data_IF_660661732329
#
_entry.id   IF_660661732329
#
_cell.length_a   1.000
_cell.length_b   1.000
_cell.length_c   1.000
_cell.angle_alpha   90.00
_cell.angle_beta   90.00
_cell.angle_gamma   90.00
#
_symmetry.space_group_name_H-M   'P 1'
#
loop_
_entity.id
_entity.type
_entity.pdbx_description
1 polymer ?
#
# COMPACT_ATOMS: atom_id res chain seq x y z
N UNK A 1 13.29 1.46 4.67
CA UNK A 1 13.30 0.06 5.34
C UNK A 1 13.99 -1.09 4.55
N UNK A 2 13.28 -1.02 3.67
CA UNK A 2 13.34 -2.25 2.28
C UNK A 2 14.63 -2.22 1.90
N UNK A 3 15.60 -1.35 1.79
CA UNK A 3 17.14 -1.69 1.35
C UNK A 3 18.05 -1.90 2.70
N UNK A 4 17.56 -1.82 3.98
CA UNK A 4 18.22 -1.82 4.65
C UNK A 4 18.26 -3.17 5.63
N UNK A 5 19.29 -3.39 6.78
CA UNK A 5 18.64 -4.59 7.87
C UNK A 5 17.53 -4.64 8.19
N UNK A 6 16.65 -5.33 8.55
CA UNK A 6 15.37 -6.01 9.87
C UNK A 6 16.23 -4.83 10.85
N UNK A 7 15.15 -4.76 11.38
CA UNK A 7 15.69 -3.76 13.00
C UNK A 7 15.82 -5.23 14.35
N UNK A 8 15.58 -6.10 14.06
CA UNK A 8 15.67 -7.12 14.91
C UNK A 8 17.05 -8.28 14.76
N UNK A 9 17.69 -7.26 13.40
CA UNK A 9 19.26 -8.15 13.04
C UNK A 9 20.00 -7.78 13.83
N UNK A 10 20.90 -6.28 13.62
CA UNK A 10 22.00 -5.57 14.81
C UNK A 10 21.52 -4.08 14.19
N UNK A 11 20.87 -3.46 15.63
CA UNK A 11 20.63 -2.35 15.34
C UNK A 11 22.24 -1.34 15.21
N UNK A 12 23.40 -1.59 15.40
CA UNK A 12 24.76 -1.06 15.36
C UNK A 12 24.78 -0.76 13.63
N UNK A 13 24.23 -1.80 13.05
CA UNK A 13 24.48 -1.86 11.35
C UNK A 13 24.51 -0.43 10.37
N UNK A 14 25.57 0.35 9.90
CA UNK A 14 25.19 1.49 9.18
C UNK A 14 23.75 1.10 8.76
N UNK A 15 23.23 2.55 8.91
CA UNK A 15 22.13 3.46 8.34
C UNK A 15 22.65 4.13 7.47
N UNK A 16 21.76 5.08 6.47
CA UNK A 16 22.05 6.24 5.73
C UNK A 16 22.44 7.58 6.67
N UNK A 17 22.90 8.89 6.14
CA UNK A 17 23.05 9.67 7.12
C UNK A 17 21.81 10.33 7.24
N UNK A 18 21.59 10.99 8.60
CA UNK A 18 20.26 11.72 8.90
C UNK A 18 20.61 12.94 8.35
N UNK A 19 19.92 13.96 8.13
CA UNK A 19 19.46 14.82 7.44
C UNK A 19 18.40 15.72 8.14
N UNK A 20 18.42 16.90 9.06
CA UNK A 20 17.08 17.25 9.27
C UNK A 20 17.35 18.75 8.69
N UNK A 21 18.42 19.21 7.61
CA UNK A 21 18.30 20.64 6.61
C UNK A 21 19.10 20.28 5.67
N UNK A 22 18.81 20.45 4.60
CA UNK A 22 19.43 20.50 3.31
C UNK A 22 20.74 20.95 3.35
N UNK A 23 21.87 20.14 3.14
CA UNK A 23 23.35 20.34 3.64
C UNK A 23 24.07 19.98 2.26
N UNK A 24 25.27 20.60 1.99
CA UNK A 24 26.28 20.71 0.76
C UNK A 24 27.00 19.41 1.41
N UNK A 25 27.61 19.68 2.48
CA UNK A 25 28.48 18.71 2.66
C UNK A 25 28.36 16.97 3.44
N UNK A 26 27.94 15.93 2.57
CA UNK A 26 28.00 14.86 3.45
C UNK A 26 28.23 14.80 5.00
N UNK A 27 27.66 13.87 5.45
CA UNK A 27 27.47 13.21 6.55
C UNK A 27 27.93 12.05 7.49
N UNK A 28 28.47 11.58 8.10
CA UNK A 28 28.84 10.12 8.50
C UNK A 28 28.03 9.48 8.31
N UNK A 29 27.69 7.99 8.01
CA UNK A 29 26.66 7.27 8.39
C UNK A 29 26.28 6.95 9.57
N UNK A 30 24.94 7.10 9.34
CA UNK A 30 23.93 6.64 11.03
C UNK A 30 24.31 5.15 11.14
N UNK A 31 23.90 4.82 12.35
CA UNK A 31 23.22 3.52 13.05
C UNK A 31 22.10 3.25 12.58
N UNK A 32 21.74 1.70 12.86
CA UNK A 32 20.09 1.47 12.41
C UNK A 32 19.45 1.75 13.53
N UNK A 33 19.40 2.18 14.76
CA UNK A 33 19.08 2.45 15.83
C UNK A 33 18.49 4.03 15.84
N UNK A 34 19.77 4.68 15.61
CA UNK A 34 19.50 6.29 15.47
C UNK A 34 18.90 6.44 14.22
N UNK A 35 18.75 5.77 13.13
CA UNK A 35 17.49 5.86 12.34
C UNK A 35 16.11 5.62 13.19
N UNK A 36 15.62 4.39 13.43
CA UNK A 36 14.88 3.80 13.62
C UNK A 36 13.81 5.37 14.82
N UNK A 37 15.25 5.26 15.40
CA UNK A 37 14.53 6.36 16.72
C UNK A 37 14.13 7.97 16.26
N UNK A 38 14.91 8.11 15.18
CA UNK A 38 14.31 9.43 14.79
C UNK A 38 13.06 9.29 13.58
N UNK A 39 13.20 8.50 13.02
CA UNK A 39 11.94 7.80 12.44
C UNK A 39 10.70 7.62 13.37
N UNK A 40 10.66 7.63 14.90
CA UNK A 40 9.75 7.09 15.56
C UNK A 40 9.41 8.67 16.25
N UNK A 41 10.38 9.54 16.47
CA UNK A 41 10.48 11.13 17.26
C UNK A 41 9.46 11.96 15.93
N UNK A 42 10.02 11.65 14.49
CA UNK A 42 9.52 12.68 13.76
C UNK A 42 7.69 12.15 13.66
N UNK A 43 7.72 10.56 13.52
CA UNK A 43 6.15 10.30 13.74
C UNK A 43 5.05 10.61 14.83
N UNK A 44 6.01 10.50 16.25
CA UNK A 44 5.44 11.10 17.41
C UNK A 44 4.76 12.80 16.84
N UNK A 45 5.75 14.01 16.60
CA UNK A 45 5.46 15.26 16.05
C UNK A 45 4.66 15.33 15.45
N UNK A 46 4.60 14.32 14.19
CA UNK A 46 3.13 14.17 13.31
C UNK A 46 2.26 13.54 13.58
N UNK A 47 1.68 13.40 14.51
CA UNK A 47 0.25 12.52 15.33
C UNK A 47 0.02 13.36 16.24
N UNK A 48 0.53 14.37 16.49
CA UNK A 48 0.45 15.48 17.66
C UNK A 48 0.08 16.74 16.75
N UNK A 49 0.71 16.70 15.95
CA UNK A 49 0.52 18.16 14.78
C UNK A 49 0.14 18.51 13.81
N UNK A 50 -0.42 16.83 13.46
CA UNK A 50 -0.69 16.88 11.55
C UNK A 50 -2.19 17.27 11.95
N UNK A 51 -3.00 17.83 10.93
CA UNK A 51 -4.41 18.72 10.84
C UNK A 51 -5.25 17.04 11.07
N UNK A 52 -6.55 17.26 11.60
CA UNK A 52 -7.42 16.28 11.41
C UNK A 52 -8.35 16.74 10.23
N UNK A 53 -8.87 17.78 9.73
CA UNK A 53 -9.12 17.83 8.83
C UNK A 53 -7.94 17.87 7.18
N UNK A 54 -8.38 17.90 6.39
CA UNK A 54 -7.86 18.18 4.60
C UNK A 54 -8.42 18.16 3.88
N UNK A 55 -7.88 18.92 2.87
CA UNK A 55 -8.78 19.54 1.45
C UNK A 55 -9.18 18.13 1.06
N UNK A 56 -8.26 17.09 0.38
CA UNK A 56 -8.62 15.81 -0.34
C UNK A 56 -7.52 14.98 0.71
N UNK A 57 -7.78 13.64 0.13
CA UNK A 57 -6.76 12.32 0.22
C UNK A 57 -5.28 12.46 0.12
N UNK A 58 -5.26 13.13 -1.01
CA UNK A 58 -3.90 13.46 -1.36
C UNK A 58 -2.96 14.45 -0.26
N UNK A 59 -3.20 14.84 0.75
CA UNK A 59 -3.15 15.32 1.88
C UNK A 59 -2.73 14.66 3.33
N UNK A 60 -1.57 14.84 3.73
CA UNK A 60 -1.35 14.38 4.83
C UNK A 60 -2.07 14.86 6.21
N UNK A 61 -2.76 13.86 6.88
CA UNK A 61 -3.64 14.43 8.05
C UNK A 61 -3.05 13.59 8.72
N UNK A 62 -3.47 13.73 10.37
CA UNK A 62 -3.36 12.48 11.17
C UNK A 62 -3.45 11.03 11.61
N UNK A 63 -4.71 10.86 10.79
CA UNK A 63 -4.86 9.37 10.40
C UNK A 63 -3.75 8.56 9.51
N UNK A 64 -3.10 9.65 8.55
CA UNK A 64 -2.44 8.74 7.48
C UNK A 64 -0.76 8.88 8.83
N UNK A 65 -0.54 10.01 9.89
CA UNK A 65 0.38 9.77 10.31
C UNK A 65 0.25 8.42 11.27
N UNK A 66 -1.43 8.19 11.88
CA UNK A 66 -1.09 6.99 12.03
C UNK A 66 -1.02 5.71 11.62
N UNK A 67 -1.61 5.71 10.20
CA UNK A 67 -1.28 4.86 9.23
C UNK A 67 0.28 4.21 9.21
N UNK A 68 0.68 5.60 8.97
CA UNK A 68 2.74 5.19 8.96
C UNK A 68 3.11 4.48 10.32
N UNK A 69 2.75 5.34 11.38
CA UNK A 69 3.43 4.80 12.72
C UNK A 69 2.96 3.69 12.63
N UNK A 70 1.66 2.92 12.44
CA UNK A 70 1.42 1.22 12.63
C UNK A 70 2.40 0.49 12.31
N UNK A 71 2.87 0.53 10.38
CA UNK A 71 3.68 -0.07 9.76
C UNK A 71 4.96 0.11 10.49
N UNK A 72 5.15 1.33 11.13
CA UNK A 72 6.55 1.62 11.85
C UNK A 72 7.03 0.34 13.06
N UNK A 73 6.05 0.77 13.89
CA UNK A 73 5.81 -0.36 15.24
C UNK A 73 5.04 -1.61 14.52
N UNK A 74 4.61 -2.08 13.48
CA UNK A 74 4.66 -3.64 13.12
C UNK A 74 6.31 -4.05 12.80
N UNK A 75 7.47 -3.17 12.30
CA UNK A 75 8.07 -3.85 11.72
C UNK A 75 9.43 -3.53 12.89
N UNK A 76 8.87 -3.06 13.81
CA UNK A 76 9.72 -3.07 14.94
C UNK A 76 9.70 -3.93 16.12
N UNK A 77 8.66 -4.75 16.02
CA UNK A 77 7.66 -5.55 17.27
C UNK A 77 6.67 -5.30 17.88
N UNK A 78 6.61 -4.04 17.92
CA UNK A 78 5.77 -3.60 18.86
C UNK A 78 3.98 -3.39 18.04
N UNK A 79 3.80 -4.93 18.81
CA UNK A 79 2.41 -5.21 17.91
C UNK A 79 1.32 -4.53 18.26
N UNK A 80 1.18 -4.51 19.81
CA UNK A 80 -0.43 -3.58 20.60
C UNK A 80 0.02 -2.51 19.88
N UNK A 81 0.81 -1.67 20.32
CA UNK A 81 1.20 -0.26 19.72
C UNK A 81 1.09 -0.29 18.40
N UNK A 82 1.15 -0.96 17.16
CA UNK A 82 0.66 -1.06 15.74
C UNK A 82 -0.20 -1.60 15.71
N UNK A 83 -1.68 -1.86 16.60
CA UNK A 83 -3.10 -2.48 16.39
C UNK A 83 -3.46 -1.44 16.89
N UNK A 84 -2.71 -0.18 18.13
CA UNK A 84 -3.89 0.66 18.66
C UNK A 84 -3.07 2.22 17.85
N UNK A 85 -2.29 2.19 16.89
CA UNK A 85 -2.46 3.05 15.69
C UNK A 85 -3.05 2.82 14.27
N UNK A 86 -3.03 1.67 14.08
CA UNK A 86 -4.00 1.41 13.04
C UNK A 86 -5.43 1.56 13.10
N UNK A 87 -5.69 1.15 14.93
CA UNK A 87 -7.01 1.82 15.11
C UNK A 87 -7.44 3.04 15.09
N UNK A 88 -6.99 3.62 15.28
CA UNK A 88 -6.83 5.25 15.49
C UNK A 88 -6.88 5.42 13.40
N UNK A 89 -6.00 5.22 12.82
CA UNK A 89 -5.42 5.48 11.18
C UNK A 89 -6.81 5.17 10.78
N UNK A 90 -7.96 4.03 10.79
CA UNK A 90 -8.84 3.48 10.47
C UNK A 90 -10.27 4.10 10.72
N UNK A 91 -10.06 5.20 11.55
CA UNK A 91 -11.19 6.06 12.25
C UNK A 91 -12.14 6.77 11.15
N UNK A 92 -13.28 6.16 10.50
CA UNK A 92 -13.97 7.40 9.17
C UNK A 92 -13.37 6.72 8.47
N UNK A 93 -13.13 5.69 8.03
CA UNK A 93 -12.13 4.91 6.83
C UNK A 93 -12.74 3.52 6.47
N UNK A 94 -14.45 3.36 6.44
CA UNK A 94 -14.66 2.11 6.52
C UNK A 94 -14.56 0.81 5.17
N UNK A 95 -14.57 -0.28 5.02
CA UNK A 95 -14.54 -1.10 4.03
C UNK A 95 -15.99 -1.41 3.97
N UNK A 96 -16.33 -1.00 2.80
CA UNK A 96 -18.29 -1.68 2.75
C UNK A 96 -18.17 -3.22 1.73
N UNK A 97 -18.65 -3.88 2.03
CA UNK A 97 -18.84 -5.13 1.22
C UNK A 97 -18.92 -4.81 -0.42
N UNK A 98 -20.16 -3.55 0.20
CA UNK A 98 -20.67 -3.19 -1.58
C UNK A 98 -19.74 -2.73 -2.49
N UNK A 99 -18.51 -1.64 -1.60
CA UNK A 99 -17.80 -0.52 -2.69
C UNK A 99 -15.99 -1.54 -2.86
N UNK A 100 -15.90 -2.78 -2.04
CA UNK A 100 -14.84 -3.62 -2.31
C UNK A 100 -14.65 -4.04 -3.86
N UNK A 101 -16.14 -4.58 -4.69
CA UNK A 101 -15.82 -5.06 -5.90
C UNK A 101 -15.21 -3.69 -7.33
N UNK A 102 -16.24 -2.76 -6.53
CA UNK A 102 -16.33 -1.38 -7.22
C UNK A 102 -14.62 -1.20 -8.38
N UNK A 103 -14.03 -1.73 -7.69
CA UNK A 103 -12.05 -1.23 -7.43
C UNK A 103 -10.97 -0.63 -6.70
N UNK A 104 -10.03 -0.15 -7.45
CA UNK A 104 -8.98 0.34 -6.49
C UNK A 104 -8.03 1.33 -7.03
N UNK A 105 -8.78 2.30 -8.22
CA UNK A 105 -9.20 3.66 -8.76
C UNK A 105 -9.12 4.82 -8.11
N UNK A 106 -10.35 5.01 -7.64
CA UNK A 106 -10.90 5.65 -7.30
C UNK A 106 -10.20 6.72 -5.86
N UNK A 107 -9.86 7.62 -5.72
CA UNK A 107 -9.66 8.29 -4.61
C UNK A 107 -10.89 8.82 -3.16
N UNK A 108 -11.91 8.77 -4.11
CA UNK A 108 -13.07 8.82 -3.22
C UNK A 108 -13.66 7.62 -2.98
N UNK A 109 -13.13 6.64 -2.68
CA UNK A 109 -13.41 5.30 -2.11
C UNK A 109 -13.36 5.46 -1.12
N UNK A 110 -14.19 5.00 0.26
CA UNK A 110 -14.15 5.59 1.16
C UNK A 110 -12.79 4.78 2.50
N UNK A 111 -12.63 3.51 1.66
CA UNK A 111 -11.47 2.87 2.54
C UNK A 111 -10.17 3.25 2.18
N UNK A 112 -10.26 4.38 1.32
CA UNK A 112 -9.12 4.86 1.34
C UNK A 112 -8.38 6.10 2.35
N UNK A 113 -7.44 6.03 3.16
CA UNK A 113 -6.75 6.87 4.14
C UNK A 113 -6.33 8.07 3.42
N UNK A 114 -4.70 7.37 2.17
CA UNK A 114 -4.61 7.96 1.45
C UNK A 114 -4.15 7.77 0.28
N UNK A 115 -3.75 8.96 -0.73
CA UNK A 115 -3.97 8.69 -2.34
C UNK A 115 -3.19 9.60 -3.07
N UNK A 116 -2.15 9.23 -4.03
CA UNK A 116 -1.60 10.13 -4.71
C UNK A 116 -2.23 9.93 -5.93
N UNK A 117 -2.96 11.14 -6.28
CA UNK A 117 -3.81 11.49 -7.57
C UNK A 117 -3.11 11.06 -8.71
N UNK A 118 -3.36 10.16 -9.58
CA UNK A 118 -2.37 9.81 -10.90
C UNK A 118 -3.46 11.21 -12.22
N UNK A 119 -2.22 11.85 -13.15
CA UNK A 119 -3.09 12.42 -14.08
C UNK A 119 -2.76 12.11 -15.49
N UNK A 120 -3.47 12.53 -16.37
CA UNK A 120 -2.70 12.14 -17.54
C UNK A 120 -1.51 13.01 -17.91
N UNK A 121 -1.36 14.25 -17.63
CA UNK A 121 -0.33 14.88 -17.64
C UNK A 121 1.00 14.74 -16.94
N UNK A 122 0.78 13.77 -16.04
CA UNK A 122 2.13 13.75 -14.73
C UNK A 122 2.61 12.21 -15.04
N UNK A 123 1.87 11.17 -15.29
CA UNK A 123 2.23 10.12 -15.87
C UNK A 123 2.68 9.51 -16.83
N UNK A 124 4.27 9.41 -16.73
CA UNK A 124 4.75 9.03 -17.73
C UNK A 124 5.16 7.48 -17.96
N UNK A 125 4.91 6.13 -17.17
CA UNK A 125 4.58 5.02 -17.75
C UNK A 125 3.56 3.91 -17.36
N UNK A 126 2.90 4.12 -17.69
CA UNK A 126 1.73 2.43 -17.11
C UNK A 126 2.19 1.26 -17.01
N UNK A 127 3.64 1.12 -17.60
CA UNK A 127 3.85 -0.09 -17.57
C UNK A 127 4.37 -0.58 -16.15
N UNK A 128 4.82 -0.15 -15.37
CA UNK A 128 4.72 -0.36 -14.16
C UNK A 128 3.67 -0.34 -12.90
N UNK A 129 2.74 -0.10 -13.51
CA UNK A 129 1.30 0.05 -12.71
C UNK A 129 0.98 -1.11 -12.58
N UNK A 130 1.22 -1.29 -11.14
CA UNK A 130 0.69 -3.36 -10.75
C UNK A 130 -0.81 -3.75 -11.19
N UNK A 131 -1.71 -3.08 -11.03
CA UNK A 131 -3.31 -3.11 -11.61
C UNK A 131 -3.03 -3.04 -13.36
N UNK A 132 -2.27 -2.95 -14.02
CA UNK A 132 -1.80 -2.97 -15.59
C UNK A 132 -1.17 -4.18 -15.75
N UNK A 133 -0.56 -4.92 -14.96
CA UNK A 133 -0.04 -6.57 -15.51
C UNK A 133 -1.60 -7.24 -14.83
N UNK A 134 -2.55 -6.79 -13.57
CA UNK A 134 -3.47 -7.91 -13.39
C UNK A 134 -4.63 -8.07 -13.59
N UNK A 135 -4.67 -6.57 -14.81
CA UNK A 135 -6.30 -6.66 -15.29
C UNK A 135 -5.90 -7.69 -16.71
N UNK A 136 -6.38 -8.52 -16.84
CA UNK A 136 -6.81 -9.31 -17.36
C UNK A 136 -8.33 -9.42 -18.48
N UNK A 137 -9.09 -8.55 -17.78
CA UNK A 137 -10.27 -7.87 -18.18
C UNK A 137 -10.96 -7.16 -19.04
N UNK A 138 -10.07 -6.00 -19.14
CA UNK A 138 -9.92 -4.80 -19.64
C UNK A 138 -8.98 -4.26 -20.37
N UNK A 139 -7.95 -3.30 -20.66
CA UNK A 139 -7.05 -2.95 -21.41
C UNK A 139 -5.75 -3.22 -20.76
N UNK A 140 -5.99 -3.86 -19.41
CA UNK A 140 -4.22 -4.37 -18.95
C UNK A 140 -3.48 -5.03 -19.68
N UNK A 141 -2.62 -5.59 -19.08
CA UNK A 141 -1.25 -6.55 -20.11
C UNK A 141 -1.83 -8.09 -19.83
N UNK A 142 -2.44 -8.15 -19.02
CA UNK A 142 -2.62 -9.59 -18.78
C UNK A 142 -1.38 -10.93 -18.50
N UNK A 143 -0.39 -10.18 -17.75
CA UNK A 143 0.63 -10.54 -17.79
C UNK A 143 0.86 -11.56 -16.61
N UNK A 144 -0.23 -11.05 -15.67
CA UNK A 144 0.03 -12.20 -14.14
C UNK A 144 -1.08 -12.68 -13.81
N UNK A 145 -1.24 -13.74 -13.60
CA UNK A 145 -2.70 -14.71 -13.41
C UNK A 145 -2.60 -14.84 -11.67
N UNK A 146 -3.78 -14.91 -11.15
CA UNK A 146 -3.96 -15.13 -9.91
C UNK A 146 -3.78 -16.99 -9.76
N UNK A 147 -3.44 -17.55 -8.39
CA UNK A 147 -3.05 -19.11 -8.10
C UNK A 147 -4.14 -19.66 -7.94
N UNK A 148 -4.61 -20.82 -8.53
CA UNK A 148 -5.45 -21.70 -8.13
C UNK A 148 -6.22 -22.03 -6.84
N UNK A 149 -4.55 -22.15 -6.16
CA UNK A 149 -4.88 -22.72 -4.57
C UNK A 149 -4.76 -20.96 -3.72
N UNK A 150 -4.17 -20.19 -4.08
CA UNK A 150 -4.76 -18.86 -3.38
C UNK A 150 -6.07 -18.78 -3.75
N UNK A 151 -6.63 -18.85 -4.93
CA UNK A 151 -8.40 -18.40 -5.21
C UNK A 151 -9.24 -19.32 -4.43
N UNK A 152 -8.75 -20.31 -4.46
CA UNK A 152 -9.53 -21.48 -3.11
C UNK A 152 -9.95 -21.30 -1.84
N UNK A 153 -9.16 -19.75 -1.58
CA UNK A 153 -9.14 -20.06 0.12
C UNK A 153 -10.21 -19.10 0.14
N UNK A 154 -11.05 -18.54 -0.61
CA UNK A 154 -11.98 -17.69 -0.54
C UNK A 154 -13.45 -18.21 -0.99
N UNK A 155 -14.13 -18.15 0.00
CA UNK A 155 -15.34 -18.55 0.16
C UNK A 155 -17.19 -18.03 -1.19
N UNK A 156 -17.56 -18.68 -1.72
CA UNK A 156 -18.31 -17.65 -2.83
C UNK A 156 -19.05 -16.83 -1.51
N UNK A 157 -19.35 -16.92 -0.47
CA UNK A 157 -19.79 -15.54 0.16
C UNK A 157 -18.98 -14.60 0.37
N UNK A 158 -17.54 -15.01 0.28
CA UNK A 158 -16.65 -13.47 0.65
C UNK A 158 -16.45 -12.44 -0.24
N UNK A 159 -16.50 -11.26 0.20
CA UNK A 159 -16.75 -9.78 -0.54
C UNK A 159 -15.52 -9.88 -1.80
N UNK A 160 -14.08 -10.78 -1.74
CA UNK A 160 -13.41 -10.92 -1.98
C UNK A 160 -12.64 -11.50 -3.03
N UNK A 161 -14.15 -12.46 -3.06
CA UNK A 161 -13.90 -13.60 -3.63
C UNK A 161 -14.34 -12.52 -5.59
N UNK A 162 -13.80 -11.62 -5.52
CA UNK A 162 -13.78 -10.97 -6.82
C UNK A 162 -13.31 -12.04 -8.52
N UNK A 163 -12.91 -12.93 -8.12
CA UNK A 163 -12.33 -13.40 -8.84
C UNK A 163 -13.29 -14.51 -10.50
N UNK A 164 -13.01 -13.97 -11.82
CA UNK A 164 -13.24 -14.61 -12.41
C UNK A 164 -12.59 -15.74 -13.54
N UNK A 165 -12.83 -16.75 -13.85
CA UNK A 165 -12.51 -17.26 -14.94
C UNK A 165 -12.31 -17.32 -16.62
N UNK A 166 -11.16 -16.57 -16.79
CA UNK A 166 -10.96 -16.11 -18.46
C UNK A 166 -11.16 -16.98 -19.27
N UNK A 167 -10.05 -18.13 -19.60
CA UNK A 167 -9.96 -19.11 -20.16
C UNK A 167 -10.24 -20.53 -19.57
N UNK A 168 -11.08 -21.03 -20.15
CA UNK A 168 -11.11 -22.80 -20.10
C UNK A 168 -10.70 -23.49 -21.09
N UNK A 169 -9.05 -23.85 -21.12
CA UNK A 169 -8.03 -24.55 -22.16
C UNK A 169 -8.77 -25.89 -21.54
N UNK A 170 -9.81 -26.46 -22.58
CA UNK A 170 -10.30 -27.68 -22.86
C UNK A 170 -9.05 -28.52 -22.37
N UNK A 171 -8.86 -29.94 -22.64
CA UNK A 171 -8.11 -30.96 -22.60
C UNK A 171 -6.93 -30.94 -21.87
N UNK A 172 -7.37 -31.42 -20.05
CA UNK A 172 -6.50 -32.02 -19.41
C UNK A 172 -5.05 -31.14 -18.83
N UNK A 173 -4.91 -30.19 -19.47
CA UNK A 173 -3.91 -29.03 -18.92
C UNK A 173 -4.48 -27.47 -18.69
N UNK A 174 -4.84 -27.75 -16.78
CA UNK A 174 -5.97 -26.52 -16.69
C UNK A 174 -5.02 -25.65 -16.25
N UNK A 175 -4.73 -24.58 -17.07
CA UNK A 175 -4.32 -23.07 -16.81
C UNK A 175 -5.69 -22.62 -16.86
N UNK A 176 -5.75 -22.49 -15.56
CA UNK A 176 -7.09 -21.48 -15.24
C UNK A 176 -6.44 -20.11 -15.03
N UNK A 177 -6.52 -19.09 -15.93
CA UNK A 177 -6.04 -17.39 -16.10
C UNK A 177 -7.47 -17.18 -15.36
N UNK A 178 -7.07 -16.88 -13.62
CA UNK A 178 -7.81 -16.14 -12.96
C UNK A 178 -7.62 -14.88 -12.84
N UNK A 179 -8.32 -13.96 -12.94
CA UNK A 179 -8.35 -12.33 -12.84
C UNK A 179 -8.96 -12.01 -11.84
N UNK A 180 -9.06 -10.92 -11.61
CA UNK A 180 -9.65 -10.12 -10.48
C UNK A 180 -10.48 -8.33 -11.03
N UNK A 181 -11.73 -8.65 -10.58
CA UNK A 181 -12.22 -7.77 -10.95
C UNK A 181 -12.24 -6.78 -10.20
N UNK A 182 -11.31 -6.35 -8.81
CA UNK A 182 -10.92 -5.34 -8.04
C UNK A 182 -9.83 -4.54 -8.88
N UNK A 183 -9.18 -4.87 -8.92
CA UNK A 183 -7.91 -4.61 -10.10
C UNK A 183 -8.12 -4.31 -11.32
N UNK A 184 -8.57 -2.65 -12.13
CA UNK A 184 -8.87 -2.94 -13.24
C UNK A 184 -8.01 -1.66 -13.89
N UNK A 185 -7.20 -1.55 -15.23
CA UNK A 185 -6.95 -0.74 -15.45
C UNK A 185 -7.89 -0.24 -16.99
N UNK A 186 -7.61 1.34 -16.51
CA UNK A 186 -8.13 1.93 -18.09
C UNK A 186 -7.22 3.11 -18.50
N UNK A 187 -6.84 2.67 -19.94
CA UNK A 187 -5.86 3.87 -20.39
C UNK A 187 -7.04 4.96 -20.27
N UNK A 188 -7.39 5.53 -20.85
CA UNK A 188 -8.11 6.57 -20.64
C UNK A 188 -8.70 7.93 -19.54
N UNK A 189 -8.38 6.87 -17.92
CA UNK A 189 -8.11 7.52 -17.04
C UNK A 189 -7.12 7.94 -16.07
N UNK A 190 -6.03 6.26 -16.15
CA UNK A 190 -4.98 6.28 -15.20
C UNK A 190 -3.62 6.57 -16.16
#
# INVERSE_FOLDING_TARGET
MEFQHTYSYDLSLPAPPIYEEPAIDGKAMSTLKEHYDFIIKDLNTAVETAPQNRIDKSYINQNVAYAIMARVKLVIGEWQEAADAAAIAREGFGLSPNDYPLGFDDMSASEWIWAMPQRADQTNYFYIAPHAFTDNINDGYGLAFWNKEFVSLFSTTDVRNTFVDLYNVGDGNQYFARASSKFTFDFSSD
#
